data_IF_861721701007
#
_entry.id   IF_861721701007
#
_cell.length_a   1.000
_cell.length_b   1.000
_cell.length_c   1.000
_cell.angle_alpha   90.00
_cell.angle_beta   90.00
_cell.angle_gamma   90.00
#
_symmetry.space_group_name_H-M   'P 1'
#
loop_
_entity.id
_entity.type
_entity.pdbx_description
1 polymer ?
#
# COMPACT_ATOMS: atom_id res chain seq x y z
N UNK A 1 -5.32 -53.77 17.62
CA UNK A 1 -3.38 -53.99 17.46
C UNK A 1 -3.30 -55.41 17.93
N UNK A 2 -3.43 -55.97 17.22
CA UNK A 2 -3.30 -57.88 18.45
C UNK A 2 -1.45 -57.88 18.67
N UNK A 3 -1.57 -58.22 19.93
CA UNK A 3 -0.36 -58.40 20.49
C UNK A 3 0.70 -59.57 19.94
N UNK A 4 -0.25 -60.95 19.15
CA UNK A 4 0.58 -62.02 18.53
C UNK A 4 1.28 -61.17 17.27
N UNK A 5 0.85 -60.00 16.95
CA UNK A 5 1.73 -59.88 15.65
C UNK A 5 3.02 -59.12 16.02
N UNK A 6 3.52 -58.09 17.36
CA UNK A 6 4.50 -57.80 17.95
C UNK A 6 6.02 -59.10 18.54
N UNK A 7 4.87 -60.31 19.24
CA UNK A 7 5.54 -61.48 19.40
C UNK A 7 6.31 -62.38 18.21
N UNK A 8 5.51 -62.36 16.92
CA UNK A 8 5.85 -62.91 16.04
C UNK A 8 7.09 -61.84 15.76
N UNK A 9 7.35 -60.68 15.85
CA UNK A 9 8.23 -59.85 15.66
C UNK A 9 9.61 -59.80 16.21
N UNK A 10 9.46 -60.02 17.38
CA UNK A 10 10.72 -60.10 18.19
C UNK A 10 11.25 -61.45 18.12
N UNK A 11 10.70 -62.53 18.08
CA UNK A 11 11.38 -63.45 17.52
C UNK A 11 12.07 -63.90 16.07
N UNK A 12 11.66 -62.72 15.52
CA UNK A 12 12.58 -62.72 14.24
C UNK A 12 13.74 -61.78 14.49
N UNK A 13 14.28 -61.33 15.43
CA UNK A 13 15.41 -60.59 16.24
C UNK A 13 14.85 -59.39 16.36
N UNK A 14 15.86 -58.27 16.64
CA UNK A 14 15.61 -56.81 17.81
C UNK A 14 15.09 -56.21 16.17
N UNK A 15 16.01 -56.51 15.30
CA UNK A 15 15.96 -55.13 14.39
C UNK A 15 14.40 -55.56 13.51
N UNK A 16 13.82 -56.47 13.27
CA UNK A 16 12.41 -56.40 12.77
C UNK A 16 11.41 -55.83 13.85
N UNK A 17 11.67 -55.78 15.00
CA UNK A 17 10.71 -55.23 15.87
C UNK A 17 10.95 -53.25 15.97
N UNK A 18 11.91 -52.98 15.79
CA UNK A 18 13.13 -51.77 15.50
C UNK A 18 11.82 -50.99 14.32
N UNK A 19 11.82 -52.15 12.93
CA UNK A 19 11.21 -50.76 11.88
C UNK A 19 9.92 -51.16 11.64
N UNK A 20 9.19 -52.04 13.02
CA UNK A 20 7.44 -52.19 12.94
C UNK A 20 6.75 -51.19 13.66
N UNK A 21 8.18 -50.55 14.47
CA UNK A 21 7.43 -49.12 15.41
C UNK A 21 8.20 -47.88 15.02
N UNK A 22 9.27 -48.00 14.08
CA UNK A 22 9.83 -46.53 13.43
C UNK A 22 9.37 -46.00 12.59
N UNK A 23 8.79 -47.16 11.59
CA UNK A 23 7.66 -46.46 10.57
C UNK A 23 6.71 -45.88 10.68
N UNK A 24 6.02 -46.45 11.73
CA UNK A 24 4.27 -45.55 11.95
C UNK A 24 5.02 -44.42 12.62
N UNK A 25 5.64 -44.61 13.14
CA UNK A 25 6.14 -43.58 14.48
C UNK A 25 6.58 -42.05 13.19
N UNK A 26 7.38 -42.28 12.94
CA UNK A 26 7.77 -41.56 11.35
C UNK A 26 7.06 -41.20 10.47
N UNK A 27 6.01 -41.83 9.71
CA UNK A 27 4.74 -41.63 9.39
C UNK A 27 3.98 -40.67 9.67
N UNK A 28 3.77 -41.19 11.21
CA UNK A 28 2.53 -39.63 11.87
C UNK A 28 3.32 -38.78 12.33
N UNK A 29 5.20 -38.72 12.16
CA UNK A 29 5.52 -37.37 12.64
C UNK A 29 6.07 -36.72 11.19
N UNK A 30 5.93 -37.09 10.15
CA UNK A 30 6.19 -36.34 8.52
C UNK A 30 4.44 -36.19 8.22
N UNK A 31 3.59 -36.68 8.78
CA UNK A 31 1.76 -35.77 8.68
C UNK A 31 1.66 -34.62 9.81
N UNK A 32 2.26 -35.09 10.77
CA UNK A 32 2.36 -33.63 11.79
C UNK A 32 3.19 -32.75 11.15
N UNK A 33 4.14 -32.90 10.59
CA UNK A 33 4.84 -32.11 9.91
C UNK A 33 4.42 -31.25 8.52
N UNK A 34 4.02 -32.08 7.69
CA UNK A 34 3.12 -31.47 6.62
C UNK A 34 1.76 -30.47 7.39
N UNK A 35 1.05 -31.02 8.06
CA UNK A 35 0.06 -30.46 8.69
C UNK A 35 0.56 -29.01 9.31
N UNK A 36 1.24 -28.93 10.12
CA UNK A 36 1.99 -27.72 9.98
C UNK A 36 2.41 -26.98 9.56
N UNK A 37 3.13 -27.71 8.42
CA UNK A 37 3.43 -26.58 7.05
C UNK A 37 2.64 -25.69 5.90
N UNK A 38 1.37 -26.88 6.44
CA UNK A 38 0.21 -26.59 5.54
C UNK A 38 -0.80 -25.38 6.43
N UNK A 39 -0.78 -25.18 7.48
CA UNK A 39 -1.84 -24.78 8.74
C UNK A 39 -1.09 -23.62 8.78
N UNK A 40 0.79 -23.13 9.02
CA UNK A 40 1.40 -22.00 8.81
C UNK A 40 1.07 -20.66 8.07
N UNK A 41 0.58 -20.95 6.70
CA UNK A 41 -0.12 -19.73 6.07
C UNK A 41 -0.87 -19.17 6.66
N UNK A 42 -2.00 -20.03 6.98
CA UNK A 42 -3.68 -19.79 7.90
C UNK A 42 -3.04 -18.51 8.88
N UNK A 43 -2.34 -19.21 9.98
CA UNK A 43 -1.91 -18.72 11.25
C UNK A 43 -1.51 -17.82 10.87
N UNK A 44 -0.83 -17.19 9.90
CA UNK A 44 -0.07 -15.94 9.05
C UNK A 44 -0.86 -14.44 8.32
N UNK A 45 -1.89 -15.60 7.87
CA UNK A 45 -3.07 -14.75 7.26
C UNK A 45 -3.96 -14.10 8.42
N UNK A 46 -4.27 -15.12 9.22
CA UNK A 46 -4.99 -14.39 10.66
C UNK A 46 -4.28 -13.40 11.21
N UNK A 47 -2.42 -13.55 10.98
CA UNK A 47 -2.15 -12.21 12.51
C UNK A 47 -1.98 -11.29 11.46
N UNK A 48 -2.05 -11.07 9.97
CA UNK A 48 -2.35 -9.99 9.24
C UNK A 48 -3.52 -9.47 9.13
N UNK A 49 -4.48 -10.19 8.94
CA UNK A 49 -6.24 -9.89 9.11
C UNK A 49 -6.27 -9.22 10.82
N UNK A 50 -6.10 -9.88 11.81
CA UNK A 50 -6.48 -9.01 12.97
C UNK A 50 -5.48 -7.54 13.27
N UNK A 51 -4.16 -7.54 12.53
CA UNK A 51 -3.71 -6.26 12.69
C UNK A 51 -4.16 -5.16 11.88
N UNK A 52 -4.45 -5.50 10.77
CA UNK A 52 -5.25 -4.85 9.18
C UNK A 52 -6.66 -4.48 9.79
N UNK A 53 -7.16 -5.44 10.36
CA UNK A 53 -8.50 -4.86 11.10
C UNK A 53 -8.86 -4.25 12.64
N UNK A 54 -8.07 -4.37 13.66
CA UNK A 54 -7.93 -3.49 14.28
C UNK A 54 -8.54 -2.39 13.59
N UNK A 55 -9.44 -1.98 14.86
CA UNK A 55 -10.49 -0.91 14.91
C UNK A 55 -9.62 0.68 14.95
N UNK A 56 -8.43 0.67 15.64
CA UNK A 56 -7.17 1.41 15.96
C UNK A 56 -6.67 2.00 14.18
N UNK A 57 -6.27 0.82 13.80
CA UNK A 57 -6.17 0.59 12.12
C UNK A 57 -6.82 1.18 11.18
N UNK A 58 -8.32 0.39 11.09
CA UNK A 58 -9.43 1.20 10.32
C UNK A 58 -9.75 2.78 10.44
N UNK A 59 -9.35 3.14 11.78
CA UNK A 59 -9.40 4.46 12.15
C UNK A 59 -8.60 5.50 11.64
N UNK A 60 -7.44 5.09 11.99
CA UNK A 60 -6.20 5.73 11.57
C UNK A 60 -6.24 5.43 9.44
N UNK A 61 -6.24 4.81 9.27
CA UNK A 61 -6.21 4.30 7.53
C UNK A 61 -7.30 5.71 7.01
N UNK A 62 -9.00 5.42 7.23
CA UNK A 62 -9.74 6.20 7.29
C UNK A 62 -9.47 7.58 7.46
N UNK A 63 -8.51 7.98 8.09
CA UNK A 63 -8.41 9.88 8.77
C UNK A 63 -7.13 9.89 7.84
N UNK A 64 -6.46 9.02 7.74
CA UNK A 64 -5.42 9.32 6.63
C UNK A 64 -5.91 9.81 5.15
N UNK A 65 -6.54 8.97 4.76
CA UNK A 65 -7.30 9.22 3.59
C UNK A 65 -7.84 10.53 3.45
N UNK A 66 -8.96 10.68 4.07
CA UNK A 66 -9.93 11.54 4.38
C UNK A 66 -8.99 12.98 5.08
N UNK A 67 -7.80 13.08 5.39
CA UNK A 67 -7.11 14.12 5.41
C UNK A 67 -6.36 14.12 4.00
N UNK A 68 -5.78 13.36 3.50
CA UNK A 68 -5.27 13.53 2.30
C UNK A 68 -5.82 14.06 1.32
N UNK A 69 -6.82 13.96 1.06
CA UNK A 69 -8.68 14.03 0.41
C UNK A 69 -8.40 15.99 0.55
N UNK A 70 -8.41 16.08 1.83
CA UNK A 70 -8.64 17.71 1.94
C UNK A 70 -7.59 18.91 1.84
N UNK A 71 -6.08 18.18 1.55
CA UNK A 71 -5.03 18.36 1.58
C UNK A 71 -4.46 18.89 -0.01
N UNK A 72 -5.38 17.96 -1.16
CA UNK A 72 -4.71 17.81 -2.00
C UNK A 72 -5.77 19.00 -2.34
N UNK A 73 -7.47 18.81 -2.04
CA UNK A 73 -8.21 20.30 -2.51
C UNK A 73 -7.69 21.76 -1.83
N UNK A 74 -7.18 21.33 -0.81
CA UNK A 74 -6.30 22.60 -0.17
C UNK A 74 -5.39 23.26 -1.39
N UNK A 75 -4.32 22.31 -2.01
CA UNK A 75 -3.39 23.10 -2.95
C UNK A 75 -3.82 22.76 -4.20
N UNK A 76 -4.93 22.26 -4.50
CA UNK A 76 -5.77 22.96 -5.82
C UNK A 76 -6.28 24.03 -5.71
N UNK A 77 -6.76 24.65 -4.93
CA UNK A 77 -7.16 25.75 -4.70
C UNK A 77 -5.89 27.01 -4.53
N UNK A 78 -4.42 26.47 -4.01
CA UNK A 78 -3.49 27.43 -4.42
C UNK A 78 -2.89 27.11 -5.63
N UNK A 79 -3.26 26.28 -6.47
CA UNK A 79 -2.72 26.20 -7.77
C UNK A 79 -3.98 27.01 -8.87
N UNK A 80 -4.63 26.93 -8.32
CA UNK A 80 -5.50 28.12 -9.08
C UNK A 80 -5.42 29.86 -8.86
N UNK A 81 -4.86 30.25 -7.86
CA UNK A 81 -4.74 31.14 -7.66
C UNK A 81 -3.79 31.36 -7.89
N UNK A 82 -2.77 30.50 -8.18
CA UNK A 82 -1.41 30.65 -8.46
C UNK A 82 -0.95 31.32 -9.74
N UNK A 83 -1.95 30.18 -10.67
CA UNK A 83 -2.41 30.69 -12.24
C UNK A 83 -2.79 31.57 -12.55
N UNK A 84 -3.97 32.12 -11.66
CA UNK A 84 -4.54 33.17 -12.13
C UNK A 84 -3.17 34.39 -11.82
N UNK A 85 -2.62 34.64 -10.83
CA UNK A 85 -1.95 35.52 -10.51
C UNK A 85 -0.73 35.65 -11.86
N UNK A 86 -0.37 34.22 -12.86
CA UNK A 86 0.21 34.17 -13.61
C UNK A 86 -0.81 35.26 -15.17
N UNK A 87 -1.66 34.55 -15.10
CA UNK A 87 -2.61 35.08 -16.19
C UNK A 87 -2.69 36.28 -16.01
N UNK A 88 -3.17 36.71 -15.22
CA UNK A 88 -3.28 38.42 -14.76
C UNK A 88 -1.87 39.19 -14.70
N UNK A 89 -0.68 38.84 -14.55
CA UNK A 89 0.52 39.09 -14.90
C UNK A 89 0.59 38.98 -16.86
N UNK A 90 0.90 38.35 -16.82
CA UNK A 90 0.48 38.34 -18.69
C UNK A 90 -0.76 39.36 -19.40
N UNK A 91 -1.37 39.38 -18.85
CA UNK A 91 -2.81 39.90 -19.39
C UNK A 91 -2.48 41.46 -19.20
N UNK A 92 -1.79 41.84 -18.00
CA UNK A 92 -1.34 43.74 -17.64
C UNK A 92 0.25 43.92 -18.35
N UNK A 93 1.31 42.95 -18.38
CA UNK A 93 2.53 43.09 -19.36
C UNK A 93 2.21 43.19 -20.81
N UNK A 94 1.09 42.77 -21.02
CA UNK A 94 1.17 42.64 -22.72
C UNK A 94 2.00 41.63 -23.47
N UNK A 95 2.33 41.80 -24.70
CA UNK A 95 3.29 40.79 -25.14
C UNK A 95 4.47 40.85 -24.85
N UNK A 96 5.12 39.16 -25.08
CA UNK A 96 6.14 39.27 -24.83
C UNK A 96 7.31 39.75 -24.93
N UNK A 97 7.19 39.95 -26.51
CA UNK A 97 8.13 40.67 -27.11
C UNK A 97 8.75 42.17 -26.36
N UNK A 98 7.73 43.14 -25.56
CA UNK A 98 8.07 44.47 -25.10
C UNK A 98 8.27 44.24 -23.54
N UNK A 99 8.01 42.59 -23.03
CA UNK A 99 8.44 42.86 -21.75
C UNK A 99 10.14 43.23 -21.45
N UNK A 100 9.93 44.31 -20.55
CA UNK A 100 11.25 44.45 -19.49
C UNK A 100 11.90 43.52 -18.87
N UNK A 101 13.38 43.90 -18.27
CA UNK A 101 14.30 42.36 -17.58
C UNK A 101 13.16 41.78 -16.31
N UNK A 102 12.92 43.32 -15.52
CA UNK A 102 11.89 43.27 -14.73
C UNK A 102 10.70 42.02 -14.35
N UNK A 103 10.14 42.57 -15.89
CA UNK A 103 8.87 41.80 -16.17
C UNK A 103 9.09 40.40 -16.26
N UNK A 104 9.94 40.26 -16.84
CA UNK A 104 10.90 38.32 -17.11
C UNK A 104 10.77 37.69 -15.80
N UNK A 105 11.75 38.27 -14.98
CA UNK A 105 12.32 38.20 -13.30
C UNK A 105 10.63 37.82 -12.88
N UNK A 106 9.86 38.91 -12.94
CA UNK A 106 8.26 38.65 -12.31
C UNK A 106 7.85 37.13 -12.58
N UNK A 107 7.86 36.83 -13.62
CA UNK A 107 6.88 36.05 -14.69
C UNK A 107 7.60 34.75 -14.50
N UNK A 108 9.13 34.76 -14.05
CA UNK A 108 10.01 33.41 -13.92
C UNK A 108 9.66 33.37 -12.69
N UNK A 109 9.70 34.33 -10.94
CA UNK A 109 9.02 33.80 -10.10
C UNK A 109 7.32 33.24 -9.92
N UNK A 110 6.82 34.23 -10.69
CA UNK A 110 5.48 32.98 -10.62
C UNK A 110 5.64 31.85 -11.17
N UNK A 111 5.96 31.72 -12.59
CA UNK A 111 6.17 30.09 -13.06
C UNK A 111 6.28 29.01 -11.61
N UNK A 112 7.68 29.48 -11.27
CA UNK A 112 8.20 28.72 -10.42
C UNK A 112 7.28 28.43 -9.73
N UNK A 113 6.69 29.52 -8.91
CA UNK A 113 5.48 29.02 -7.73
C UNK A 113 4.84 28.49 -8.22
N UNK A 114 3.68 28.12 -9.10
CA UNK A 114 3.14 27.61 -9.90
C UNK A 114 3.53 25.71 -10.13
N UNK A 115 4.49 26.09 -10.81
CA UNK A 115 5.40 24.74 -10.87
C UNK A 115 5.77 23.99 -9.65
N UNK A 116 5.93 24.42 -8.55
CA UNK A 116 6.38 23.92 -7.32
C UNK A 116 5.00 23.53 -6.79
N UNK A 117 3.82 24.42 -6.74
CA UNK A 117 2.58 23.81 -6.20
C UNK A 117 2.04 22.52 -6.89
N UNK A 118 2.34 22.66 -8.55
CA UNK A 118 1.84 21.45 -9.09
C UNK A 118 2.87 20.26 -8.65
N UNK A 119 3.91 20.29 -8.84
CA UNK A 119 4.62 19.44 -8.43
C UNK A 119 4.51 18.66 -6.74
N UNK A 120 3.70 19.31 -5.72
CA UNK A 120 3.65 19.34 -4.54
C UNK A 120 2.39 18.78 -4.43
N UNK A 121 1.57 19.07 -5.65
CA UNK A 121 -0.30 18.46 -5.66
C UNK A 121 0.53 17.27 -6.45
N UNK A 122 1.43 16.60 -7.44
CA UNK A 122 1.50 15.47 -7.79
C UNK A 122 2.03 14.49 -6.96
N UNK A 123 2.85 14.55 -6.42
CA UNK A 123 3.88 14.09 -5.18
C UNK A 123 2.40 13.70 -4.04
N UNK A 124 1.00 14.60 -3.88
CA UNK A 124 0.23 14.02 -2.98
C UNK A 124 -0.68 13.44 -3.71
N UNK A 125 -0.82 13.27 -4.50
CA UNK A 125 -1.75 12.56 -5.78
C UNK A 125 -1.22 11.17 -5.54
N UNK A 126 0.36 11.22 -6.35
CA UNK A 126 0.99 9.69 -6.40
C UNK A 126 0.95 9.17 -4.86
N UNK A 127 1.12 10.01 -4.08
CA UNK A 127 0.83 8.91 -2.34
C UNK A 127 -0.34 8.74 -2.06
N UNK A 128 -1.41 9.23 -2.57
CA UNK A 128 -2.73 8.39 -2.29
C UNK A 128 -3.13 7.75 -3.11
N UNK A 129 -2.91 7.73 -4.39
CA UNK A 129 -2.69 6.88 -5.38
C UNK A 129 -1.91 5.63 -5.19
N UNK A 130 -0.54 5.32 -4.54
CA UNK A 130 0.14 4.69 -4.44
C UNK A 130 -0.27 3.96 -2.85
N UNK A 131 -0.95 4.36 -2.07
CA UNK A 131 -1.86 3.61 -0.65
C UNK A 131 -3.13 3.34 -0.55
N UNK A 132 -3.93 3.64 -1.92
CA UNK A 132 -5.10 3.25 -2.19
C UNK A 132 -4.81 1.89 -3.24
N UNK A 133 -3.71 2.19 -3.74
CA UNK A 133 -3.82 0.41 -4.38
C UNK A 133 -3.31 -0.64 -3.92
N UNK A 134 -2.59 -0.17 -2.56
CA UNK A 134 -2.45 -1.21 -1.45
C UNK A 134 -3.59 -2.51 -0.91
N UNK A 135 -3.56 -4.04 -1.43
CA UNK A 135 -4.84 -4.38 -1.41
C UNK A 135 -5.36 -4.64 0.46
N UNK A 136 -4.23 -4.33 1.66
CA UNK A 136 -4.80 -3.84 2.89
C UNK A 136 -5.63 -2.73 3.07
N UNK A 137 -5.23 -1.82 1.83
CA UNK A 137 -6.08 -0.31 2.60
C UNK A 137 -6.93 0.17 1.65
N UNK A 138 -7.07 -0.49 0.52
CA UNK A 138 -8.36 -0.47 -0.56
C UNK A 138 -9.26 -0.44 0.18
N UNK A 139 -9.95 -1.30 1.03
CA UNK A 139 -11.09 -1.15 1.56
C UNK A 139 -11.80 -0.03 2.84
N UNK A 140 -10.61 0.82 2.89
CA UNK A 140 -10.81 2.29 3.48
C UNK A 140 -10.86 3.11 2.39
N UNK A 141 -11.12 2.79 1.39
CA UNK A 141 -11.03 4.14 0.46
C UNK A 141 -12.47 4.49 0.40
N UNK A 142 -13.28 5.54 0.85
CA UNK A 142 -14.56 5.74 1.06
C UNK A 142 -15.06 6.17 -0.45
N UNK A 143 -15.49 4.80 -1.23
CA UNK A 143 -15.99 5.76 -2.30
C UNK A 143 -15.11 6.34 -3.03
N UNK A 144 -14.22 6.66 -3.66
CA UNK A 144 -13.40 7.71 -4.30
C UNK A 144 -12.42 7.24 -5.22
N UNK A 145 -12.84 7.79 -6.38
CA UNK A 145 -11.85 7.35 -7.56
C UNK A 145 -10.32 7.53 -7.90
N UNK A 146 -9.52 6.87 -8.56
CA UNK A 146 -8.25 7.22 -8.51
C UNK A 146 -7.73 8.77 -8.54
N UNK A 147 -7.25 9.49 -8.01
CA UNK A 147 -7.06 11.03 -8.19
C UNK A 147 -6.16 11.15 -9.32
N UNK A 148 -6.11 12.56 -10.35
CA UNK A 148 -5.66 12.73 -11.66
C UNK A 148 -4.42 13.38 -11.19
N UNK A 149 -3.14 13.03 -11.49
CA UNK A 149 -1.76 13.47 -11.10
C UNK A 149 -1.61 14.50 -11.28
N UNK A 150 -2.73 15.30 -12.34
CA UNK A 150 -1.98 16.43 -12.86
C UNK A 150 -3.63 17.56 -13.36
N UNK A 151 -3.56 18.61 -12.97
CA UNK A 151 -5.10 19.34 -13.00
C UNK A 151 -4.71 19.90 -14.82
N UNK A 152 -5.85 19.45 -15.34
CA UNK A 152 -6.08 20.20 -16.59
C UNK A 152 -6.02 21.85 -16.20
N UNK A 153 -5.07 21.82 -17.59
CA UNK A 153 -4.37 23.04 -17.86
C UNK A 153 -5.31 24.10 -18.82
N UNK A 154 -6.65 24.74 -18.70
CA UNK A 154 -7.44 25.28 -19.38
C UNK A 154 -6.95 26.74 -20.35
#
# INVERSE_FOLDING_TARGET
MSWDKYQRAAERGPMSLFWKVFFPVLLVVIVLGVAGFVLNPFRQASRILNKTINADNVIYNYEWFKQRHEAIGAIDAKVVGSQSAVNQFKADAGPRDNWHFQDREEYARLNSVLLGLRQQRADLAAEYNARSRMTNRAIFKAGDTELPDSIPVE
#
